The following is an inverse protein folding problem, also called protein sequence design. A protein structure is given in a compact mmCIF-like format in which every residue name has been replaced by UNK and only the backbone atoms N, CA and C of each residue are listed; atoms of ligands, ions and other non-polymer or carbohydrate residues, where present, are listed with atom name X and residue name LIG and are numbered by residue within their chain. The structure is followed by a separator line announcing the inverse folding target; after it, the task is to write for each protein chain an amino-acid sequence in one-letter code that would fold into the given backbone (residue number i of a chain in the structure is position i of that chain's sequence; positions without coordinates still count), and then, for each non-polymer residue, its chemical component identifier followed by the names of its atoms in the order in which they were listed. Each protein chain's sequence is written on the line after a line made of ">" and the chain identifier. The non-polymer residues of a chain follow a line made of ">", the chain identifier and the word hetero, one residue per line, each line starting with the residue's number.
data_IF_997418908206
#
_entry.id   IF_997418908206
#
_cell.length_a   1.000
_cell.length_b   1.000
_cell.length_c   1.000
_cell.angle_alpha   90.00
_cell.angle_beta   90.00
_cell.angle_gamma   90.00
#
_symmetry.space_group_name_H-M   'P 1'
#
loop_
_entity.id
_entity.type
_entity.pdbx_description
1 polymer ?
#
# COMPACT_ATOMS: atom_id res chain seq x y z
N UNK A 1 12.64 0.71 2.30
CA UNK A 1 13.57 0.46 1.17
C UNK A 1 13.70 2.12 0.56
N UNK A 2 12.79 2.90 -0.34
CA UNK A 2 12.76 3.93 -1.02
C UNK A 2 13.13 4.97 0.23
N UNK A 3 12.16 5.22 1.35
CA UNK A 3 12.68 6.02 2.21
C UNK A 3 14.34 6.32 2.85
N UNK A 4 14.63 5.11 3.03
CA UNK A 4 16.70 5.23 2.87
C UNK A 4 17.38 5.47 1.51
N UNK A 5 16.93 5.20 0.45
CA UNK A 5 17.19 5.86 -0.95
C UNK A 5 17.05 6.94 -0.81
N UNK A 6 16.00 7.71 -0.60
CA UNK A 6 15.78 9.49 -0.65
C UNK A 6 16.46 10.12 0.10
N UNK A 7 16.53 9.40 1.56
CA UNK A 7 17.82 10.53 2.58
C UNK A 7 16.91 10.73 3.31
N UNK A 8 15.67 10.41 3.43
CA UNK A 8 14.35 10.91 4.63
C UNK A 8 15.15 11.06 5.88
N UNK A 9 15.86 10.01 6.35
CA UNK A 9 16.30 9.87 7.84
C UNK A 9 17.46 11.33 7.74
N UNK A 10 17.58 11.75 7.05
CA UNK A 10 18.65 13.28 7.07
C UNK A 10 17.35 14.46 7.84
N UNK A 11 16.70 14.59 6.97
CA UNK A 11 15.61 15.59 8.01
C UNK A 11 14.39 15.15 8.92
N UNK A 12 14.38 13.22 9.00
CA UNK A 12 13.47 13.02 9.73
C UNK A 12 13.43 12.09 10.93
N UNK A 13 13.54 12.43 12.28
CA UNK A 13 14.25 11.53 13.37
C UNK A 13 13.24 10.27 13.56
N UNK A 14 12.04 10.42 13.15
CA UNK A 14 10.79 9.58 13.57
C UNK A 14 10.21 8.47 13.00
N UNK A 15 10.29 7.85 12.42
CA UNK A 15 9.36 6.86 11.40
C UNK A 15 8.68 5.94 12.56
N UNK A 16 7.16 6.21 12.09
CA UNK A 16 5.68 5.87 12.55
C UNK A 16 5.02 4.99 12.06
N UNK A 17 4.43 3.98 12.86
CA UNK A 17 3.92 2.77 12.29
C UNK A 17 2.45 2.49 12.90
N UNK A 18 1.77 2.09 12.25
CA UNK A 18 1.18 1.54 11.02
C UNK A 18 1.30 2.37 9.92
N UNK A 19 1.40 2.26 8.50
CA UNK A 19 0.96 3.29 7.62
C UNK A 19 -0.14 3.69 7.36
N UNK A 20 -1.53 4.22 8.48
CA UNK A 20 -2.70 4.39 8.47
C UNK A 20 -3.53 4.64 7.03
N UNK A 21 -2.68 5.48 6.26
CA UNK A 21 -3.49 6.18 5.48
C UNK A 21 -2.59 5.40 4.08
N UNK A 22 -1.89 5.00 4.22
CA UNK A 22 -0.95 4.23 2.83
C UNK A 22 -0.83 2.92 3.71
N UNK A 23 -0.83 1.69 3.63
CA UNK A 23 -0.05 0.92 3.85
C UNK A 23 0.92 0.01 2.83
N UNK A 24 0.60 0.57 1.27
CA UNK A 24 1.24 0.43 0.07
C UNK A 24 0.85 1.45 -0.58
N UNK A 25 1.68 1.70 -1.79
CA UNK A 25 1.46 1.93 -3.31
C UNK A 25 1.21 1.13 -4.09
N UNK A 26 0.06 1.91 -5.05
CA UNK A 26 -0.36 1.18 -6.11
C UNK A 26 0.15 2.32 -7.16
N UNK A 27 1.23 1.94 -8.03
CA UNK A 27 1.63 2.40 -8.97
C UNK A 27 0.80 2.30 -10.77
N UNK A 28 0.53 3.15 -11.34
CA UNK A 28 0.16 3.38 -12.48
C UNK A 28 1.24 3.15 -13.85
N UNK A 29 0.77 2.26 -14.30
CA UNK A 29 1.58 2.44 -16.30
C UNK A 29 0.64 3.30 -16.68
N UNK A 30 0.74 4.84 -16.67
CA UNK A 30 -0.13 5.50 -17.64
C UNK A 30 0.24 5.79 -19.53
N UNK A 31 -0.46 5.08 -20.51
CA UNK A 31 -0.01 5.53 -21.78
C UNK A 31 -0.74 6.50 -21.88
N UNK A 32 -0.39 7.27 -23.08
CA UNK A 32 -1.61 7.92 -24.32
C UNK A 32 -2.52 6.99 -24.91
N UNK A 33 -3.59 6.89 -25.32
CA UNK A 33 -4.19 5.83 -25.81
C UNK A 33 -3.71 6.49 -27.37
N UNK A 34 -4.42 7.02 -28.12
CA UNK A 34 -3.76 7.46 -29.16
C UNK A 34 -2.20 6.55 -29.63
N UNK A 35 -1.50 6.82 -28.91
CA UNK A 35 -0.15 6.70 -29.52
C UNK A 35 0.02 4.63 -28.74
N UNK A 36 -1.30 4.61 -27.98
CA UNK A 36 -1.01 3.21 -27.62
C UNK A 36 -1.39 2.09 -29.07
N UNK A 37 -2.74 2.45 -29.14
CA UNK A 37 -3.77 2.45 -30.29
C UNK A 37 -2.45 2.23 -31.99
N UNK A 38 -2.01 2.90 -32.44
CA UNK A 38 -1.10 3.02 -33.82
C UNK A 38 -0.01 2.03 -33.49
N UNK A 39 0.37 1.19 -32.26
CA UNK A 39 1.32 0.69 -32.30
C UNK A 39 0.57 -0.37 -32.89
N UNK A 40 1.49 -1.83 -33.86
CA UNK A 40 1.28 -2.92 -33.68
C UNK A 40 1.17 -3.96 -32.99
N UNK A 41 0.38 -4.90 -33.19
CA UNK A 41 -0.02 -5.66 -32.22
C UNK A 41 0.91 -6.41 -31.07
N UNK A 42 1.62 -6.87 -31.76
CA UNK A 42 3.31 -7.61 -30.98
C UNK A 42 3.97 -6.50 -30.58
N UNK A 43 4.08 -5.06 -30.56
CA UNK A 43 4.60 -4.32 -29.35
C UNK A 43 3.19 -3.81 -28.22
N UNK A 44 2.25 -4.30 -28.59
CA UNK A 44 0.84 -3.61 -27.97
C UNK A 44 1.00 -5.18 -26.81
N UNK A 45 1.71 -6.01 -27.25
CA UNK A 45 1.79 -7.22 -26.44
C UNK A 45 3.04 -7.38 -25.32
N UNK A 46 4.03 -6.74 -26.34
CA UNK A 46 5.25 -6.47 -25.21
C UNK A 46 5.12 -5.36 -24.04
N UNK A 47 4.51 -4.34 -24.40
CA UNK A 47 4.34 -3.00 -23.73
C UNK A 47 3.49 -3.78 -22.23
N UNK A 48 2.08 -5.06 -22.71
CA UNK A 48 1.17 -5.58 -21.39
C UNK A 48 2.29 -6.69 -20.61
N UNK A 49 3.09 -6.92 -21.61
CA UNK A 49 3.74 -8.39 -20.62
C UNK A 49 5.00 -7.23 -19.58
N UNK A 50 5.29 -6.31 -20.70
CA UNK A 50 6.87 -5.73 -19.47
C UNK A 50 6.02 -4.60 -18.61
N UNK A 51 5.02 -4.58 -18.40
CA UNK A 51 4.13 -3.99 -17.43
C UNK A 51 3.66 -4.93 -16.03
N UNK A 52 3.39 -5.85 -16.35
CA UNK A 52 3.41 -6.87 -15.67
C UNK A 52 4.33 -7.61 -14.92
N UNK A 53 5.55 -7.49 -15.57
CA UNK A 53 6.82 -7.99 -15.01
C UNK A 53 7.34 -7.15 -14.51
N UNK A 54 7.41 -5.79 -14.09
CA UNK A 54 7.67 -4.53 -13.90
C UNK A 54 6.95 -4.75 -12.24
N UNK A 55 5.88 -4.71 -12.59
CA UNK A 55 4.99 -4.94 -11.48
C UNK A 55 5.15 -5.93 -10.22
N UNK A 56 5.72 -7.50 -10.75
CA UNK A 56 5.94 -8.18 -10.25
C UNK A 56 7.67 -7.97 -9.69
N UNK A 57 8.66 -7.67 -10.06
CA UNK A 57 9.52 -7.18 -9.51
C UNK A 57 9.82 -6.31 -8.80
N UNK A 58 9.18 -5.23 -8.72
CA UNK A 58 9.01 -3.99 -8.02
C UNK A 58 8.57 -4.71 -6.57
N UNK A 59 7.53 -5.61 -6.63
CA UNK A 59 6.75 -6.14 -5.22
C UNK A 59 7.99 -6.83 -4.63
N UNK A 60 8.44 -8.12 -5.60
CA UNK A 60 10.07 -8.84 -5.28
C UNK A 60 10.67 -7.81 -4.47
N UNK A 61 11.22 -6.51 -5.28
CA UNK A 61 12.23 -5.79 -4.42
C UNK A 61 11.77 -5.41 -2.58
N UNK A 62 10.92 -4.52 -3.17
CA UNK A 62 10.18 -4.38 -1.97
C UNK A 62 10.23 -5.02 -0.64
N UNK A 63 9.80 -6.32 -1.03
CA UNK A 63 9.69 -7.22 0.26
C UNK A 63 10.98 -7.74 0.62
N UNK A 64 12.02 -7.80 -0.61
CA UNK A 64 13.31 -7.98 0.30
C UNK A 64 14.06 -7.13 0.83
N UNK A 65 13.94 -5.72 0.04
CA UNK A 65 14.74 -5.61 0.96
C UNK A 65 14.00 -4.12 1.94
N UNK A 66 12.75 -4.11 2.11
CA UNK A 66 12.23 -3.43 3.17
C UNK A 66 12.64 -3.57 4.61
N UNK A 67 12.79 -4.64 5.17
CA UNK A 67 13.37 -5.18 6.21
C UNK A 67 14.76 -5.01 6.56
N UNK A 68 15.63 -5.26 5.53
CA UNK A 68 17.15 -4.63 5.48
C UNK A 68 17.11 -3.09 5.65
N UNK A 69 16.38 -2.66 4.93
CA UNK A 69 16.31 -0.76 5.36
C UNK A 69 16.16 -0.61 6.11
N UNK A 70 15.04 -1.34 6.80
CA UNK A 70 14.53 -0.85 8.24
C UNK A 70 15.69 -0.95 9.33
N UNK A 71 15.94 -1.94 9.21
CA UNK A 71 17.35 -2.24 10.00
C UNK A 71 18.57 -1.34 9.81
N UNK A 72 18.82 -1.01 9.15
CA UNK A 72 19.73 0.17 8.71
C UNK A 72 19.41 1.61 9.26
N UNK A 73 18.35 1.88 8.79
CA UNK A 73 17.40 3.15 9.55
C UNK A 73 17.56 3.23 10.90
N UNK A 74 17.44 2.24 11.49
CA UNK A 74 17.52 1.88 12.98
C UNK A 74 19.08 2.01 13.34
N UNK A 75 19.94 1.28 12.93
CA UNK A 75 20.76 0.55 13.68
C UNK A 75 21.80 1.70 12.89
N UNK A 76 21.89 2.11 11.92
CA UNK A 76 23.18 3.37 11.40
C UNK A 76 22.71 4.32 11.35
N UNK A 77 21.39 4.99 11.22
CA UNK A 77 21.27 6.46 10.95
C UNK A 77 20.20 7.40 12.68
N UNK A 78 20.02 5.67 13.39
CA UNK A 78 19.55 6.27 14.51
C UNK A 78 18.38 6.88 14.77
N UNK A 79 17.46 6.83 13.79
CA UNK A 79 16.58 7.04 13.27
C UNK A 79 15.05 5.77 14.52
N UNK A 80 14.21 6.88 15.04
CA UNK A 80 13.37 6.32 16.44
C UNK A 80 11.98 5.66 15.68
N UNK A 81 12.15 4.47 15.14
CA UNK A 81 10.67 3.71 15.07
C UNK A 81 9.53 4.04 16.59
N UNK A 82 8.46 4.26 15.78
CA UNK A 82 7.56 4.62 17.07
C UNK A 82 5.92 3.96 16.32
N UNK A 83 5.34 3.59 17.25
CA UNK A 83 4.01 2.91 16.88
C UNK A 83 3.02 4.50 17.02
N UNK A 84 2.17 4.56 16.26
CA UNK A 84 0.82 5.26 16.53
C UNK A 84 0.09 4.69 17.53
N UNK A 85 -0.46 5.67 18.66
CA UNK A 85 -1.08 5.45 19.93
C UNK A 85 -2.95 5.30 19.32
N UNK A 86 -3.09 4.20 20.01
CA UNK A 86 -4.44 3.75 19.77
C UNK A 86 -5.58 4.96 19.44
N UNK A 87 -5.37 5.86 20.27
CA UNK A 87 -6.69 6.62 20.66
C UNK A 87 -6.31 7.90 19.09
N UNK A 88 -4.72 7.71 18.68
CA UNK A 88 -4.41 8.79 17.32
C UNK A 88 -5.07 8.06 15.93
N UNK A 89 -5.11 6.50 16.09
CA UNK A 89 -5.26 5.63 15.24
C UNK A 89 -7.08 5.49 15.18
N UNK A 90 -7.82 5.85 16.37
CA UNK A 90 -9.47 5.71 16.31
C UNK A 90 -9.57 6.93 15.83
N UNK A 91 -8.67 7.86 16.26
CA UNK A 91 -9.59 9.51 15.43
C UNK A 91 -9.38 9.13 13.94
N UNK A 92 -8.15 9.31 13.13
CA UNK A 92 -7.44 8.66 11.89
C UNK A 92 -8.88 8.15 11.10
N UNK A 93 -9.78 7.07 11.90
CA UNK A 93 -10.22 6.04 10.81
C UNK A 93 -11.54 6.83 10.93
N UNK A 94 -12.04 7.64 12.30
CA UNK A 94 -13.40 7.99 12.21
C UNK A 94 -13.40 9.15 11.71
N UNK A 95 -12.34 10.51 11.28
CA UNK A 95 -11.92 11.28 10.48
C UNK A 95 -11.93 10.76 9.24
N UNK A 96 -11.56 9.93 8.70
CA UNK A 96 -11.25 9.25 7.53
C UNK A 96 -12.87 8.64 6.99
N UNK A 97 -13.58 7.94 7.69
CA UNK A 97 -15.06 7.67 7.34
C UNK A 97 -15.91 8.65 6.90
N UNK A 98 -15.55 9.53 7.46
CA UNK A 98 -16.56 11.17 7.57
C UNK A 98 -16.32 11.84 6.31
N UNK A 99 -14.43 11.86 5.38
CA UNK A 99 -14.15 12.47 4.37
C UNK A 99 -14.97 11.69 3.64
N UNK A 100 -15.11 10.14 3.52
CA UNK A 100 -15.20 9.62 2.35
C UNK A 100 -16.85 9.42 2.13
N UNK A 101 -17.65 9.64 3.33
CA UNK A 101 -18.98 9.74 3.20
C UNK A 101 -18.88 10.62 2.22
N UNK A 102 -18.56 12.24 2.54
CA UNK A 102 -18.59 13.38 1.54
C UNK A 102 -18.28 13.11 0.05
N UNK A 103 -17.51 12.34 -0.24
CA UNK A 103 -16.85 12.66 -1.30
C UNK A 103 -17.63 11.36 -2.44
N UNK A 104 -18.06 10.13 -1.41
CA UNK A 104 -19.03 8.99 -2.69
C UNK A 104 -20.04 9.44 -2.68
N UNK A 105 -20.60 10.42 -1.79
CA UNK A 105 -22.24 10.99 -1.89
C UNK A 105 -22.55 12.76 -2.65
N UNK A 106 -21.65 12.75 -3.61
CA UNK A 106 -20.77 14.11 -4.43
C UNK A 106 -21.98 14.12 -5.47
N UNK A 107 -22.03 12.54 -6.20
CA UNK A 107 -22.77 12.31 -7.44
C UNK A 107 -22.76 10.74 -7.76
N UNK A 108 -24.06 10.53 -8.53
CA UNK A 108 -24.00 8.69 -8.93
C UNK A 108 -22.80 7.93 -9.03
N UNK A 109 -21.57 8.42 -9.98
CA UNK A 109 -20.76 7.95 -10.78
C UNK A 109 -19.50 7.38 -8.94
N UNK A 110 -19.57 8.53 -8.29
CA UNK A 110 -18.89 8.42 -6.80
C UNK A 110 -19.57 7.07 -5.87
N UNK A 111 -20.91 6.93 -5.78
CA UNK A 111 -21.45 6.28 -5.33
C UNK A 111 -21.29 4.86 -5.47
N UNK A 112 -21.84 4.58 -7.02
CA UNK A 112 -21.45 3.36 -7.64
C UNK A 112 -19.45 3.10 -7.58
N UNK A 113 -19.31 3.75 -7.34
CA UNK A 113 -17.52 3.79 -7.19
C UNK A 113 -17.06 3.33 -5.56
N UNK A 114 -18.35 3.77 -4.82
CA UNK A 114 -17.94 3.61 -3.09
C UNK A 114 -19.07 2.23 -3.02
N UNK A 115 -19.66 1.92 -3.60
CA UNK A 115 -20.72 0.30 -3.44
C UNK A 115 -19.64 -0.45 -4.13
N UNK A 116 -19.12 -0.26 -4.87
CA UNK A 116 -17.79 -1.16 -5.22
C UNK A 116 -16.60 -1.56 -4.80
N UNK A 117 -15.87 -0.36 -4.02
CA UNK A 117 -15.49 -0.53 -3.22
C UNK A 117 -15.16 -1.67 -1.46
N UNK A 118 -16.54 -0.90 -1.17
CA UNK A 118 -17.05 -0.97 0.30
C UNK A 118 -17.27 -2.88 0.19
N UNK A 119 -18.58 -3.29 -1.26
CA UNK A 119 -18.48 -4.77 -1.56
C UNK A 119 -17.12 -5.26 -0.99
N UNK A 120 -16.48 -4.89 -2.43
CA UNK A 120 -15.06 -5.63 -1.93
C UNK A 120 -14.08 -5.76 -1.14
N UNK A 121 -14.43 -4.63 0.02
CA UNK A 121 -13.46 -4.36 1.37
C UNK A 121 -13.92 -5.77 2.17
N UNK A 122 -15.63 -5.27 1.90
CA UNK A 122 -15.77 -6.27 3.22
C UNK A 122 -15.54 -7.78 2.51
N UNK A 123 -15.93 -8.43 1.82
CA UNK A 123 -15.27 -9.82 1.06
C UNK A 123 -13.72 -10.17 1.52
N UNK A 124 -13.11 -9.25 1.12
CA UNK A 124 -11.31 -9.34 1.63
C UNK A 124 -10.87 -9.45 2.82
N UNK A 125 -11.55 -8.46 3.44
CA UNK A 125 -11.14 -8.53 5.01
C UNK A 125 -12.06 -10.06 5.54
N UNK A 126 -13.23 -10.30 5.61
CA UNK A 126 -13.58 -11.79 5.85
C UNK A 126 -12.63 -12.42 5.45
N UNK A 127 -12.37 -13.05 4.24
CA UNK A 127 -10.86 -13.76 3.29
C UNK A 127 -9.86 -13.87 4.21
N UNK A 128 -9.09 -12.40 4.31
CA UNK A 128 -8.11 -12.07 5.23
C UNK A 128 -7.89 -12.52 6.58
N UNK A 129 -9.00 -12.78 7.23
CA UNK A 129 -9.25 -12.95 8.72
C UNK A 129 -9.48 -14.33 9.03
N UNK A 130 -9.41 -15.38 8.23
CA UNK A 130 -9.17 -16.83 8.15
C UNK A 130 -8.05 -16.97 7.14
N UNK A 131 -7.43 -16.29 6.69
CA UNK A 131 -5.97 -16.44 5.74
C UNK A 131 -4.67 -16.09 6.20
N UNK A 132 -4.47 -14.85 5.97
CA UNK A 132 -2.95 -14.57 6.31
C UNK A 132 -3.00 -14.21 7.73
N UNK A 133 -4.23 -13.30 7.77
CA UNK A 133 -4.26 -12.99 9.68
C UNK A 133 -4.26 -14.04 10.59
N UNK A 134 -4.78 -15.30 10.39
CA UNK A 134 -4.91 -16.35 11.32
C UNK A 134 -4.06 -16.76 10.95
N UNK A 135 -2.90 -17.20 9.90
CA UNK A 135 -1.66 -17.98 10.05
C UNK A 135 -0.51 -17.07 10.69
N UNK A 136 -0.05 -15.69 10.58
CA UNK A 136 -0.05 -14.76 11.37
C UNK A 136 -0.17 -15.07 13.10
N UNK A 137 -1.03 -14.98 12.94
CA UNK A 137 -1.80 -14.64 14.72
C UNK A 137 -1.53 -16.28 15.49
N UNK A 138 -1.53 -17.72 14.29
CA UNK A 138 -1.08 -18.57 15.01
C UNK A 138 0.34 -18.68 14.99
N UNK A 139 0.92 -18.31 13.87
CA UNK A 139 2.67 -18.50 14.52
C UNK A 139 2.89 -17.24 15.07
N UNK A 140 2.40 -16.59 15.72
CA UNK A 140 2.81 -15.85 16.38
C UNK A 140 2.96 -16.48 18.40
N UNK A 141 1.27 -17.43 18.31
CA UNK A 141 1.03 -17.61 19.71
C UNK A 141 2.08 -19.16 20.24
N UNK A 142 3.26 -19.67 19.05
CA UNK A 142 4.33 -20.40 18.95
C UNK A 142 5.27 -20.29 19.70
N UNK A 143 5.33 -19.11 20.19
CA UNK A 143 6.59 -18.71 20.41
C UNK A 143 7.07 -18.65 21.97
N UNK A 144 6.17 -19.11 22.89
CA UNK A 144 6.03 -19.03 24.19
C UNK A 144 6.97 -20.35 24.69
#
# INVERSE_FOLDING_TARGET
>A
YNDLALGFHQVAKYYYYPGWHEPGSMLEFIVNSDAFEILPDDLKAIVEVATRAVNQDMLDEYTAKNNQALAELIGKHGVKLRKLPEPVLSELRKLSKQVLIEIFTRNDLSKRIAESVQNFKEDAMAYHLISEEAYYQARRASSD
#
